data_IF_772236394773
#
_entry.id   IF_772236394773
#
_cell.length_a   1.000
_cell.length_b   1.000
_cell.length_c   1.000
_cell.angle_alpha   90.00
_cell.angle_beta   90.00
_cell.angle_gamma   90.00
#
_symmetry.space_group_name_H-M   'P 1'
#
loop_
_entity.id
_entity.type
_entity.pdbx_description
1 polymer ?
#
# COMPACT_ATOMS: atom_id res chain seq x y z
N UNK A 1 -32.30 -21.93 8.29
CA UNK A 1 -31.12 -21.37 7.99
C UNK A 1 -29.91 -21.90 6.93
N UNK A 2 -30.05 -21.17 5.84
CA UNK A 2 -29.10 -21.62 4.85
C UNK A 2 -27.67 -21.58 4.97
N UNK A 3 -27.28 -22.90 5.43
CA UNK A 3 -25.24 -22.75 6.17
C UNK A 3 -24.48 -22.48 5.02
N UNK A 4 -24.76 -21.36 3.82
CA UNK A 4 -23.80 -20.98 2.90
C UNK A 4 -22.46 -20.39 3.53
N UNK A 5 -21.50 -20.63 2.74
CA UNK A 5 -20.22 -19.72 3.52
C UNK A 5 -20.45 -17.74 3.65
N UNK A 6 -19.88 -17.22 4.14
CA UNK A 6 -20.44 -15.82 4.03
C UNK A 6 -18.48 -15.34 4.19
N UNK A 7 -18.80 -14.31 3.80
CA UNK A 7 -17.27 -13.37 3.44
C UNK A 7 -17.51 -12.30 4.21
N UNK A 8 -16.78 -11.35 4.49
CA UNK A 8 -17.02 -10.45 5.64
C UNK A 8 -16.92 -9.09 4.35
N UNK A 9 -18.12 -8.14 4.61
CA UNK A 9 -17.90 -6.71 3.37
C UNK A 9 -17.77 -5.67 4.29
N UNK A 10 -17.71 -4.70 3.63
CA UNK A 10 -17.95 -3.41 4.26
C UNK A 10 -19.66 -3.32 4.67
N UNK A 11 -19.60 -2.52 5.73
CA UNK A 11 -20.18 -2.47 6.86
C UNK A 11 -20.57 -3.42 7.72
N UNK A 12 -19.99 -5.04 7.84
CA UNK A 12 -20.08 -5.70 8.78
C UNK A 12 -19.71 -5.36 10.08
N UNK A 13 -20.39 -6.10 10.91
CA UNK A 13 -19.74 -5.74 12.44
C UNK A 13 -18.51 -6.55 13.20
N UNK A 14 -17.73 -5.89 13.54
CA UNK A 14 -16.44 -6.94 13.93
C UNK A 14 -17.01 -7.02 15.12
N UNK A 15 -16.82 -8.13 15.53
CA UNK A 15 -17.13 -9.14 16.72
C UNK A 15 -16.19 -9.34 18.29
N UNK A 16 -15.78 -7.32 18.53
CA UNK A 16 -15.00 -7.66 19.61
C UNK A 16 -15.78 -7.19 21.44
N UNK A 17 -14.81 -6.84 22.07
CA UNK A 17 -15.44 -6.73 23.50
C UNK A 17 -15.61 -5.22 23.18
N UNK A 18 -15.69 -4.54 22.70
CA UNK A 18 -16.37 -3.37 22.47
C UNK A 18 -17.73 -2.73 23.05
N UNK A 19 -18.15 -1.93 23.58
CA UNK A 19 -19.51 -1.22 23.95
C UNK A 19 -19.92 -1.07 22.94
N UNK A 20 -19.45 -0.24 21.93
CA UNK A 20 -19.84 0.16 20.49
C UNK A 20 -18.96 -0.89 19.64
N UNK A 21 -19.25 -2.25 18.74
CA UNK A 21 -18.69 -2.80 17.91
C UNK A 21 -18.30 -1.56 16.64
N UNK A 22 -17.07 -1.86 16.26
CA UNK A 22 -16.54 -1.45 15.01
C UNK A 22 -17.11 -1.94 14.07
N UNK A 23 -16.88 -1.21 12.74
CA UNK A 23 -17.57 -2.03 11.43
C UNK A 23 -16.45 -1.91 10.38
N UNK A 24 -16.41 -3.20 9.55
CA UNK A 24 -15.54 -2.93 8.71
C UNK A 24 -15.70 -2.18 7.23
N UNK A 25 -14.76 -0.97 6.71
CA UNK A 25 -14.88 -0.19 5.74
C UNK A 25 -13.43 -0.73 4.51
N UNK A 26 -14.45 -1.30 3.39
CA UNK A 26 -13.95 -1.90 2.44
C UNK A 26 -13.56 -0.83 1.39
N UNK A 27 -11.81 -0.39 1.37
CA UNK A 27 -11.44 0.86 0.87
C UNK A 27 -10.73 0.19 -0.58
N UNK A 28 -10.72 -1.11 -0.71
CA UNK A 28 -9.57 -1.44 -2.44
C UNK A 28 -10.19 -3.15 -2.49
N UNK A 29 -11.35 -3.39 -1.76
CA UNK A 29 -11.60 -4.69 -2.32
C UNK A 29 -12.54 -4.97 -3.84
N UNK A 30 -11.72 -4.53 -4.76
CA UNK A 30 -12.06 -4.86 -6.52
C UNK A 30 -13.05 -6.39 -6.64
N UNK A 31 -11.85 -7.14 -6.38
CA UNK A 31 -11.85 -8.60 -6.75
C UNK A 31 -11.76 -10.05 -5.44
N UNK A 32 -12.62 -10.66 -5.52
CA UNK A 32 -12.53 -12.11 -4.44
C UNK A 32 -12.69 -13.19 -4.72
N UNK A 33 -11.88 -13.57 -4.02
CA UNK A 33 -12.33 -15.62 -4.51
C UNK A 33 -12.38 -16.28 -2.99
N UNK A 34 -13.66 -16.92 -3.11
CA UNK A 34 -13.90 -18.16 -2.31
C UNK A 34 -12.73 -19.40 -2.63
N UNK A 35 -11.57 -19.37 -2.07
CA UNK A 35 -10.99 -21.02 -2.98
C UNK A 35 -11.04 -22.19 -1.36
N UNK A 36 -11.95 -23.54 -2.01
CA UNK A 36 -11.92 -24.43 -1.10
C UNK A 36 -10.62 -25.49 -1.11
N UNK A 37 -10.65 -25.67 0.30
CA UNK A 37 -9.29 -26.68 -0.23
C UNK A 37 -9.76 -28.01 0.02
N UNK A 38 -10.69 -28.58 -0.90
CA UNK A 38 -11.12 -29.79 -1.42
C UNK A 38 -11.18 -30.42 -2.33
N UNK A 39 -10.04 -31.05 -2.81
CA UNK A 39 -9.45 -31.75 -4.19
C UNK A 39 -9.48 -31.51 -5.38
N UNK A 40 -7.83 -31.50 -5.37
CA UNK A 40 -7.20 -31.29 -6.74
C UNK A 40 -7.90 -31.71 -7.91
N UNK A 41 -8.86 -30.75 -8.40
CA UNK A 41 -9.13 -31.25 -10.20
C UNK A 41 -8.43 -29.79 -10.91
N UNK A 42 -7.44 -30.38 -11.88
CA UNK A 42 -6.93 -29.55 -12.85
C UNK A 42 -7.36 -28.90 -13.82
N UNK A 43 -8.55 -27.74 -13.34
CA UNK A 43 -8.99 -27.27 -14.73
C UNK A 43 -8.00 -26.61 -15.48
N UNK A 44 -7.92 -26.50 -16.38
CA UNK A 44 -7.12 -25.80 -17.35
C UNK A 44 -6.96 -24.32 -16.98
N UNK A 45 -5.85 -23.96 -16.71
CA UNK A 45 -5.49 -22.61 -16.43
C UNK A 45 -5.26 -21.71 -17.61
N UNK A 46 -6.84 -21.37 -17.80
CA UNK A 46 -7.15 -19.80 -18.62
C UNK A 46 -5.62 -18.71 -18.03
N UNK A 47 -5.07 -18.68 -19.13
CA UNK A 47 -3.40 -17.68 -19.70
C UNK A 47 -4.29 -16.24 -18.91
N UNK A 48 -4.37 -15.95 -17.52
CA UNK A 48 -4.97 -14.81 -16.93
C UNK A 48 -4.60 -13.90 -17.98
N UNK A 49 -4.70 -12.68 -18.92
CA UNK A 49 -4.12 -11.36 -18.75
C UNK A 49 -3.75 -10.92 -17.40
N UNK A 50 -2.36 -10.86 -17.98
CA UNK A 50 -1.29 -10.12 -17.20
C UNK A 50 -2.09 -9.09 -16.43
N UNK A 51 -2.46 -8.78 -15.18
CA UNK A 51 -2.84 -8.32 -14.08
C UNK A 51 -1.99 -6.96 -14.02
N UNK A 52 -2.38 -5.77 -15.22
CA UNK A 52 -1.94 -4.70 -14.67
C UNK A 52 -2.21 -4.21 -13.36
N UNK A 53 -1.29 -4.48 -12.16
CA UNK A 53 -1.46 -4.76 -11.13
C UNK A 53 -0.88 -2.68 -10.47
N UNK A 54 -2.24 -2.11 -9.92
CA UNK A 54 -1.10 -0.68 -10.17
C UNK A 54 -0.95 -0.87 -8.43
N UNK A 55 0.13 -0.42 -7.96
CA UNK A 55 0.85 -0.94 -6.82
C UNK A 55 0.89 1.06 -6.03
N UNK A 56 0.54 1.32 -5.10
CA UNK A 56 0.21 3.17 -4.60
C UNK A 56 0.56 3.07 -3.49
N UNK A 57 2.34 3.05 -3.41
CA UNK A 57 2.60 3.22 -2.31
C UNK A 57 3.03 4.66 -1.06
N UNK A 58 2.88 4.08 -0.06
CA UNK A 58 3.35 5.58 0.90
C UNK A 58 4.30 5.48 2.37
N UNK A 59 5.33 5.89 2.06
CA UNK A 59 6.48 5.95 3.17
C UNK A 59 5.49 6.90 4.47
N UNK A 60 5.80 6.49 5.30
CA UNK A 60 5.78 7.45 6.78
C UNK A 60 7.58 6.99 7.16
N UNK A 61 8.15 8.35 7.31
CA UNK A 61 9.05 8.44 8.04
C UNK A 61 8.78 8.42 9.99
N UNK A 62 10.05 7.79 10.32
CA UNK A 62 9.78 8.07 11.66
C UNK A 62 11.01 7.88 12.78
N UNK A 63 11.25 8.95 13.72
CA UNK A 63 12.25 8.94 14.46
C UNK A 63 11.78 9.24 16.25
N UNK A 64 12.03 8.73 16.79
CA UNK A 64 12.41 8.17 18.31
C UNK A 64 12.32 9.69 18.94
N UNK A 65 13.49 10.14 18.56
CA UNK A 65 13.70 11.21 19.63
C UNK A 65 14.07 12.67 18.95
N UNK A 66 13.40 13.09 17.89
CA UNK A 66 13.46 14.10 17.01
C UNK A 66 12.41 14.62 16.06
N UNK A 67 11.38 15.60 16.02
CA UNK A 67 10.88 16.11 14.55
C UNK A 67 11.76 15.43 13.48
N UNK A 68 10.99 15.03 12.39
CA UNK A 68 11.93 15.02 11.21
C UNK A 68 11.29 16.09 10.42
N UNK A 69 10.05 16.76 10.84
CA UNK A 69 9.10 17.71 9.99
C UNK A 69 10.56 18.53 9.30
N UNK A 70 10.69 19.43 7.78
CA UNK A 70 11.56 19.89 7.17
C UNK A 70 12.87 18.70 7.36
N UNK A 71 13.43 17.82 6.97
CA UNK A 71 13.80 16.85 6.80
C UNK A 71 14.14 17.21 5.42
N UNK A 72 15.12 16.95 4.58
CA UNK A 72 15.25 17.04 3.13
C UNK A 72 14.77 14.92 2.89
N UNK A 73 14.13 14.45 1.58
CA UNK A 73 14.16 13.38 1.35
C UNK A 73 14.21 13.44 -0.20
N UNK A 74 14.85 12.95 -1.29
CA UNK A 74 14.73 12.52 -2.27
C UNK A 74 14.36 11.49 -3.11
N UNK A 75 13.39 10.66 -3.72
CA UNK A 75 13.16 9.86 -4.53
C UNK A 75 13.29 9.28 -5.78
N UNK A 76 13.67 7.95 -5.69
CA UNK A 76 14.02 7.35 -7.54
C UNK A 76 13.70 6.36 -7.48
N UNK A 77 12.53 6.46 -8.98
CA UNK A 77 11.98 5.12 -8.98
C UNK A 77 12.72 4.22 -9.79
N UNK A 78 12.66 2.55 -10.28
CA UNK A 78 13.63 2.26 -11.37
C UNK A 78 13.20 2.70 -12.97
N UNK A 79 11.55 3.37 -12.98
CA UNK A 79 10.98 3.68 -13.96
C UNK A 79 11.43 5.16 -14.39
N UNK A 80 12.29 5.74 -13.46
CA UNK A 80 12.87 7.10 -13.29
C UNK A 80 11.99 8.34 -12.89
N UNK A 81 10.67 8.12 -12.74
CA UNK A 81 9.96 9.36 -11.83
C UNK A 81 10.65 9.79 -10.71
N UNK A 82 10.96 11.05 -10.33
CA UNK A 82 11.59 11.51 -9.00
C UNK A 82 10.61 12.13 -7.99
N UNK A 83 10.76 11.71 -6.77
CA UNK A 83 9.96 13.21 -6.29
C UNK A 83 10.69 13.38 -4.68
N UNK A 84 11.19 14.96 -4.72
CA UNK A 84 12.23 15.36 -3.83
C UNK A 84 10.69 16.59 -2.76
N UNK A 85 11.68 16.69 -1.89
CA UNK A 85 11.22 17.81 -0.62
C UNK A 85 11.41 17.70 0.89
N UNK A 86 10.37 18.34 1.22
CA UNK A 86 11.00 18.20 3.22
C UNK A 86 9.83 17.40 3.06
N UNK A 87 10.23 16.69 4.82
CA UNK A 87 8.88 15.75 5.14
C UNK A 87 8.28 16.82 5.88
N UNK A 88 6.61 16.84 6.03
CA UNK A 88 5.59 17.15 6.63
C UNK A 88 5.72 16.92 8.69
N UNK A 89 4.81 17.34 8.72
CA UNK A 89 4.80 17.42 10.51
C UNK A 89 4.24 16.12 11.09
N UNK A 90 3.92 15.31 9.83
CA UNK A 90 3.15 13.34 10.28
C UNK A 90 4.04 12.72 9.77
N UNK A 91 5.05 13.12 8.79
CA UNK A 91 6.33 12.06 8.46
C UNK A 91 5.82 11.50 7.11
N UNK A 92 4.61 12.03 6.62
CA UNK A 92 4.35 11.61 5.57
C UNK A 92 4.98 11.94 3.95
N UNK A 93 5.25 10.78 3.39
CA UNK A 93 6.18 11.29 1.70
C UNK A 93 5.28 10.91 1.04
N UNK A 94 5.10 11.53 -0.41
CA UNK A 94 4.33 11.40 -1.46
C UNK A 94 4.04 9.78 -1.47
N UNK A 95 2.67 10.18 -2.51
CA UNK A 95 1.67 8.59 -2.49
C UNK A 95 2.97 8.28 -4.05
N UNK A 96 3.71 7.30 -4.25
CA UNK A 96 3.79 6.91 -5.20
C UNK A 96 2.98 5.72 -5.91
N UNK A 97 2.77 5.74 -7.15
CA UNK A 97 1.74 4.84 -7.87
C UNK A 97 2.62 4.34 -8.84
N UNK A 98 3.10 2.84 -9.39
CA UNK A 98 3.67 2.36 -10.07
C UNK A 98 2.67 1.35 -10.83
N UNK A 99 2.53 1.07 -12.31
CA UNK A 99 2.15 0.32 -13.11
C UNK A 99 2.45 -1.24 -13.10
N UNK A 100 3.97 -1.58 -12.34
CA UNK A 100 3.74 -3.11 -11.85
C UNK A 100 4.85 -3.07 -10.34
N UNK A 101 5.34 -3.89 -10.39
CA UNK A 101 6.12 -4.60 -9.03
C UNK A 101 7.55 -3.79 -9.20
N UNK A 102 8.29 -2.56 -8.56
CA UNK A 102 9.58 -2.06 -8.69
C UNK A 102 10.06 -1.44 -7.41
N UNK A 103 11.18 -1.65 -7.74
CA UNK A 103 12.02 -0.80 -5.96
C UNK A 103 12.26 0.45 -6.64
N UNK A 104 12.60 1.38 -5.80
CA UNK A 104 12.52 3.18 -5.33
C UNK A 104 14.09 2.81 -4.37
N UNK A 105 14.64 3.95 -4.48
CA UNK A 105 15.54 4.01 -3.53
C UNK A 105 15.29 5.46 -2.74
N UNK A 106 15.26 5.79 -1.77
CA UNK A 106 15.07 7.33 -1.19
C UNK A 106 16.25 7.80 -0.07
N UNK A 107 16.93 8.81 -0.94
CA UNK A 107 18.22 9.39 -0.14
C UNK A 107 17.26 10.32 0.74
N UNK A 108 18.31 11.11 1.98
CA UNK A 108 17.87 11.84 3.43
C UNK A 108 18.89 12.77 3.26
N UNK A 109 18.73 14.09 3.62
CA UNK A 109 19.58 14.73 4.83
C UNK A 109 20.15 15.38 2.87
N UNK A 110 21.46 15.93 3.58
CA UNK A 110 22.72 15.61 2.50
C UNK A 110 22.99 15.10 1.36
N UNK A 111 22.57 13.90 1.24
CA UNK A 111 22.44 12.93 -0.04
C UNK A 111 21.48 13.09 -0.99
N UNK A 112 20.22 13.62 -0.40
CA UNK A 112 18.54 14.30 -1.20
C UNK A 112 19.41 15.82 -1.31
N UNK A 113 20.00 16.21 -0.99
CA UNK A 113 20.23 17.59 -1.03
C UNK A 113 21.38 17.87 -2.21
N UNK A 114 22.53 16.51 -2.45
CA UNK A 114 23.23 16.58 -3.32
C UNK A 114 22.72 15.97 -4.82
N UNK A 115 21.78 15.62 -4.92
CA UNK A 115 20.90 15.51 -6.25
C UNK A 115 20.45 16.40 -6.84
N UNK A 116 20.64 16.62 -7.65
CA UNK A 116 20.95 17.67 -9.21
C UNK A 116 19.40 18.18 -9.15
N UNK A 117 18.61 17.32 -9.18
CA UNK A 117 17.19 17.67 -9.33
C UNK A 117 16.59 18.05 -8.36
N UNK A 118 17.05 18.14 -6.63
CA UNK A 118 17.04 19.14 -5.39
C UNK A 118 16.18 20.24 -5.92
N UNK A 119 14.89 20.56 -5.82
CA UNK A 119 14.29 21.94 -5.40
C UNK A 119 13.77 21.61 -4.34
#
# INVERSE_FOLDING_TARGET
MNGGRRQAVGGDIVLCKCADHPRIVAIYGRIWKIADRSGETSVPIATAPVQNLIFDEQVRAVAARASLAGYPYYIETESGDVYSGRIDSHGFLPRITTDGAEHYVIYWGDEALARKDWN
#
